data_IF_153467707265
#
_entry.id   IF_153467707265
#
_cell.length_a   1.000
_cell.length_b   1.000
_cell.length_c   1.000
_cell.angle_alpha   90.00
_cell.angle_beta   90.00
_cell.angle_gamma   90.00
#
_symmetry.space_group_name_H-M   'P 1'
#
loop_
_entity.id
_entity.type
_entity.pdbx_description
1 polymer ?
#
# COMPACT_ATOMS: atom_id res chain seq x y z
N UNK A 1 -2.19 70.95 -37.00
CA UNK A 1 -1.68 69.64 -37.43
C UNK A 1 -1.07 69.08 -36.29
N UNK A 2 -2.26 68.64 -36.22
CA UNK A 2 -2.39 67.40 -35.35
C UNK A 2 -2.28 65.68 -35.44
N UNK A 3 -1.43 64.83 -34.77
CA UNK A 3 -1.05 62.99 -35.23
C UNK A 3 -0.19 63.22 -34.07
N UNK A 4 -0.76 63.26 -33.02
CA UNK A 4 -1.30 61.64 -32.16
C UNK A 4 -0.26 60.77 -32.13
N UNK A 5 0.18 60.88 -30.88
CA UNK A 5 0.21 59.64 -30.03
C UNK A 5 -0.45 58.27 -30.36
N UNK A 6 0.09 57.31 -31.18
CA UNK A 6 -0.16 56.51 -31.96
C UNK A 6 0.48 55.40 -31.36
N UNK A 7 0.20 54.79 -29.72
CA UNK A 7 0.44 53.87 -28.88
C UNK A 7 -1.15 53.19 -28.66
N UNK A 8 -0.77 52.48 -28.52
CA UNK A 8 -1.59 51.21 -28.42
C UNK A 8 -2.30 50.49 -28.70
N UNK A 9 -2.14 49.81 -29.87
CA UNK A 9 -2.87 48.54 -30.15
C UNK A 9 -1.50 47.96 -31.37
N UNK A 10 -0.99 47.15 -30.44
CA UNK A 10 0.04 46.18 -31.08
C UNK A 10 -0.67 45.14 -30.18
N UNK A 11 -1.05 43.76 -31.03
CA UNK A 11 -1.22 42.14 -30.26
C UNK A 11 -2.98 42.26 -29.97
N UNK A 12 -3.87 42.23 -31.00
CA UNK A 12 -5.19 41.40 -31.08
C UNK A 12 -5.10 40.25 -32.41
N UNK A 13 -4.46 39.80 -31.73
CA UNK A 13 -5.05 37.84 -32.73
C UNK A 13 -5.24 38.10 -33.73
N UNK A 14 -3.69 37.72 -34.78
CA UNK A 14 -4.22 36.84 -35.96
C UNK A 14 -5.08 35.16 -35.64
N UNK A 15 -5.74 35.73 -36.02
CA UNK A 15 -6.95 33.92 -35.77
C UNK A 15 -6.32 32.93 -36.77
N UNK A 16 -5.59 31.74 -36.72
CA UNK A 16 -5.20 31.12 -37.96
C UNK A 16 -6.73 30.52 -37.87
N UNK A 17 -7.36 30.51 -39.03
CA UNK A 17 -8.74 30.25 -39.59
C UNK A 17 -8.80 28.42 -39.28
N UNK A 18 -8.29 28.00 -39.64
CA UNK A 18 -7.92 26.36 -39.70
C UNK A 18 -7.16 25.81 -38.97
N UNK A 19 -7.77 25.42 -37.46
CA UNK A 19 -6.75 24.38 -37.10
C UNK A 19 -6.46 23.19 -37.55
N UNK A 20 -5.27 22.79 -38.26
CA UNK A 20 -5.51 21.01 -38.33
C UNK A 20 -5.95 20.34 -37.43
N UNK A 21 -6.36 19.55 -37.59
CA UNK A 21 -6.58 18.02 -36.72
C UNK A 21 -5.42 17.35 -36.99
N UNK A 22 -5.02 16.37 -35.74
CA UNK A 22 -4.63 15.35 -35.78
C UNK A 22 -4.52 14.51 -36.85
N UNK A 23 -3.86 13.32 -37.59
CA UNK A 23 -4.01 12.34 -38.34
C UNK A 23 -4.70 11.07 -37.66
N UNK A 24 -6.01 11.08 -37.94
CA UNK A 24 -6.59 9.82 -37.29
C UNK A 24 -5.82 8.99 -37.81
N UNK A 25 -5.42 7.95 -36.97
CA UNK A 25 -4.87 6.50 -37.42
C UNK A 25 -6.08 5.52 -36.96
N UNK A 26 -6.40 4.36 -37.49
CA UNK A 26 -7.42 3.43 -37.36
C UNK A 26 -7.28 2.64 -35.67
N UNK A 27 -7.99 2.47 -35.15
CA UNK A 27 -8.07 2.29 -33.92
C UNK A 27 -7.14 0.92 -33.95
N UNK A 28 -7.75 0.03 -34.63
CA UNK A 28 -7.29 -1.27 -34.30
C UNK A 28 -6.62 -1.44 -36.08
N UNK A 29 -5.25 -1.74 -36.46
CA UNK A 29 -4.55 -2.67 -37.49
C UNK A 29 -4.46 -4.00 -37.06
N UNK A 30 -4.81 -4.79 -37.83
CA UNK A 30 -4.47 -6.13 -37.74
C UNK A 30 -3.40 -6.64 -37.78
N UNK A 31 -2.83 -6.86 -36.71
CA UNK A 31 -1.11 -7.14 -36.42
C UNK A 31 -1.58 -9.05 -36.11
N UNK A 32 -0.65 -9.49 -37.00
CA UNK A 32 -0.57 -11.18 -36.93
C UNK A 32 0.08 -11.52 -35.93
N UNK A 33 0.68 -10.68 -35.03
CA UNK A 33 1.31 -11.03 -34.22
C UNK A 33 0.21 -11.63 -32.90
N UNK A 34 -1.04 -11.24 -32.80
CA UNK A 34 -1.99 -11.10 -32.11
C UNK A 34 -2.89 -12.55 -32.31
N UNK A 35 -2.71 -13.43 -33.10
CA UNK A 35 -3.10 -14.41 -33.67
C UNK A 35 -2.06 -15.79 -32.34
N UNK A 36 -1.17 -15.54 -32.20
CA UNK A 36 -0.74 -16.82 -31.39
C UNK A 36 -0.36 -16.28 -29.92
N UNK A 37 -0.68 -15.33 -29.06
CA UNK A 37 -0.37 -15.21 -28.03
C UNK A 37 -1.59 -15.57 -27.00
N UNK A 38 -1.71 -16.14 -26.58
CA UNK A 38 -2.77 -16.65 -25.68
C UNK A 38 -2.42 -15.92 -24.44
N UNK A 39 -3.02 -14.80 -24.36
CA UNK A 39 -3.62 -13.90 -22.48
C UNK A 39 -3.45 -14.08 -21.82
N UNK A 40 -2.62 -14.46 -21.25
CA UNK A 40 -2.19 -15.25 -19.67
C UNK A 40 -2.52 -14.02 -18.60
N UNK A 41 -3.62 -12.99 -19.12
CA UNK A 41 -3.92 -11.99 -18.12
C UNK A 41 -5.76 -12.76 -17.79
N UNK A 42 -6.03 -13.40 -18.31
CA UNK A 42 -7.27 -14.17 -17.78
C UNK A 42 -7.41 -15.40 -17.13
N UNK A 43 -6.02 -15.99 -16.33
CA UNK A 43 -5.66 -16.83 -16.07
C UNK A 43 -5.37 -16.62 -13.82
N UNK A 44 -5.37 -15.71 -14.57
CA UNK A 44 -5.61 -14.83 -12.79
C UNK A 44 -7.18 -14.80 -11.89
N UNK A 45 -8.07 -14.99 -12.63
CA UNK A 45 -8.96 -15.02 -12.08
C UNK A 45 -10.05 -16.21 -11.25
N UNK A 46 -9.20 -17.41 -11.24
CA UNK A 46 -9.58 -18.51 -10.86
C UNK A 46 -8.84 -19.35 -9.51
N UNK A 47 -8.14 -18.76 -9.03
CA UNK A 47 -7.54 -19.52 -8.37
C UNK A 47 -7.11 -18.52 -6.74
N UNK A 48 -7.64 -17.41 -6.66
CA UNK A 48 -8.02 -16.85 -5.41
C UNK A 48 -9.30 -17.32 -4.72
N UNK A 49 -8.79 -18.53 -3.75
CA UNK A 49 -10.03 -19.03 -2.91
C UNK A 49 -9.33 -17.75 -1.76
N UNK A 50 -10.20 -17.05 -1.37
CA UNK A 50 -10.19 -15.78 -0.85
C UNK A 50 -10.14 -16.92 0.91
N UNK A 51 -9.02 -16.36 1.69
CA UNK A 51 -8.57 -17.09 2.80
C UNK A 51 -9.60 -15.86 3.28
N UNK A 52 -10.14 -16.05 4.50
CA UNK A 52 -11.01 -15.38 5.15
C UNK A 52 -9.75 -14.44 5.80
N UNK A 53 -10.15 -12.81 4.97
CA UNK A 53 -9.65 -11.79 5.56
C UNK A 53 -9.56 -11.86 7.32
N UNK A 54 -8.75 -11.65 7.71
CA UNK A 54 -8.70 -11.40 8.85
C UNK A 54 -8.86 -10.28 9.29
N UNK A 55 -9.83 -10.20 9.81
CA UNK A 55 -10.44 -8.24 10.12
C UNK A 55 -9.09 -7.95 11.18
N UNK A 56 -8.10 -7.69 10.60
CA UNK A 56 -6.61 -6.53 11.62
C UNK A 56 -7.71 -5.67 12.16
N UNK A 57 -7.72 -5.93 13.50
CA UNK A 57 -8.27 -4.76 14.27
C UNK A 57 -7.63 -4.03 13.96
N UNK A 58 -8.24 -2.92 13.47
CA UNK A 58 -7.25 -1.46 13.58
C UNK A 58 -6.61 -0.63 14.77
N UNK A 59 -5.72 -1.56 15.31
CA UNK A 59 -5.26 -1.58 17.09
C UNK A 59 -4.50 0.34 16.29
N UNK A 60 -4.04 0.89 17.18
CA UNK A 60 -3.38 1.69 17.42
C UNK A 60 -1.90 1.33 17.32
N UNK A 61 -0.93 1.57 16.19
CA UNK A 61 0.41 1.08 15.85
C UNK A 61 1.68 1.71 16.82
N UNK A 62 2.06 1.51 17.72
CA UNK A 62 3.25 2.10 18.35
C UNK A 62 4.47 1.49 17.70
N UNK A 63 5.61 1.99 17.87
CA UNK A 63 7.27 1.51 17.76
C UNK A 63 7.93 1.09 18.63
N UNK A 64 8.54 -0.12 18.45
CA UNK A 64 9.12 -0.46 19.49
C UNK A 64 10.96 -0.61 18.69
N UNK A 65 11.71 -0.12 19.61
CA UNK A 65 12.98 0.30 19.15
C UNK A 65 13.70 -1.16 19.70
N UNK A 66 14.43 -1.85 18.99
CA UNK A 66 15.42 -3.13 19.04
C UNK A 66 16.73 -2.82 18.72
N UNK A 67 17.39 -4.07 18.88
CA UNK A 67 19.24 -3.98 18.80
C UNK A 67 19.15 -4.11 16.96
N UNK A 68 19.63 -3.68 16.32
CA UNK A 68 19.58 -3.52 14.42
C UNK A 68 20.21 -5.40 14.63
N UNK A 69 20.45 -5.97 14.56
CA UNK A 69 20.89 -7.60 15.10
C UNK A 69 19.63 -8.22 14.98
N UNK A 70 18.43 -7.79 16.54
CA UNK A 70 17.71 -8.34 16.39
C UNK A 70 16.30 -8.52 15.78
N UNK A 71 16.40 -6.84 14.55
CA UNK A 71 15.66 -6.58 13.67
C UNK A 71 15.70 -7.67 12.79
N UNK A 72 17.49 -7.74 12.08
CA UNK A 72 17.49 -8.79 10.97
C UNK A 72 17.33 -9.36 11.04
N UNK A 73 16.94 -10.44 12.47
CA UNK A 73 16.61 -11.89 12.79
C UNK A 73 15.34 -12.09 12.66
N UNK A 74 14.76 -11.04 13.10
CA UNK A 74 12.82 -11.60 12.80
C UNK A 74 12.73 -11.20 11.52
N UNK A 75 13.10 -9.91 10.76
CA UNK A 75 13.11 -10.01 9.33
C UNK A 75 13.58 -10.96 8.35
N UNK A 76 14.29 -11.98 9.25
CA UNK A 76 14.74 -13.22 8.75
C UNK A 76 14.23 -14.59 8.72
N UNK A 77 13.09 -14.38 9.46
CA UNK A 77 12.09 -15.39 10.51
C UNK A 77 10.91 -14.75 9.65
N UNK A 78 10.60 -13.82 9.48
CA UNK A 78 9.66 -13.36 8.41
C UNK A 78 9.31 -13.35 6.95
N UNK A 79 10.81 -13.80 6.71
CA UNK A 79 11.24 -13.87 5.30
C UNK A 79 11.46 -15.10 4.87
N UNK A 80 11.58 -16.60 5.94
CA UNK A 80 11.73 -17.60 5.79
C UNK A 80 10.24 -18.17 5.57
N UNK A 81 9.39 -18.00 6.87
CA UNK A 81 8.15 -18.63 7.55
C UNK A 81 7.06 -18.27 6.32
N UNK A 82 7.55 -16.81 5.42
CA UNK A 82 6.21 -16.31 4.74
C UNK A 82 5.00 -15.33 5.57
N UNK A 83 5.29 -14.86 6.60
CA UNK A 83 4.50 -14.40 7.42
C UNK A 83 4.49 -12.74 7.04
N UNK A 84 3.15 -12.39 7.33
CA UNK A 84 2.22 -10.82 6.19
C UNK A 84 3.30 -9.66 7.04
N UNK A 85 3.56 -9.88 8.51
CA UNK A 85 4.17 -8.83 9.27
C UNK A 85 4.44 -9.20 10.15
N UNK A 86 5.38 -8.23 11.18
CA UNK A 86 6.44 -8.36 12.45
C UNK A 86 6.06 -8.56 13.28
N UNK A 87 4.55 -7.64 13.47
CA UNK A 87 3.40 -8.43 14.29
C UNK A 87 3.13 -9.32 14.37
N UNK A 88 2.45 -10.04 13.52
CA UNK A 88 1.75 -11.38 13.21
C UNK A 88 3.35 -12.51 14.45
N UNK A 89 3.91 -12.39 13.69
CA UNK A 89 5.32 -13.05 14.14
C UNK A 89 5.35 -13.03 15.82
N UNK A 90 5.15 -11.56 16.22
CA UNK A 90 5.54 -10.92 17.47
C UNK A 90 3.89 -11.95 18.62
N UNK A 91 2.65 -11.53 18.27
CA UNK A 91 1.14 -12.52 18.39
C UNK A 91 1.62 -13.75 18.86
N UNK A 92 2.19 -14.34 17.56
CA UNK A 92 2.44 -16.12 17.73
C UNK A 92 3.81 -16.19 18.70
N UNK A 93 4.71 -15.96 19.03
CA UNK A 93 5.46 -16.31 19.90
C UNK A 93 5.25 -15.70 21.04
N UNK A 94 4.25 -14.14 21.58
CA UNK A 94 3.74 -14.19 23.15
C UNK A 94 2.26 -15.28 23.10
N UNK A 95 1.68 -15.35 22.15
CA UNK A 95 0.88 -16.53 22.37
C UNK A 95 1.74 -18.21 23.05
N UNK A 96 2.85 -18.52 22.16
CA UNK A 96 3.38 -19.48 22.66
C UNK A 96 4.03 -19.50 23.87
N UNK A 97 4.33 -18.31 24.09
CA UNK A 97 5.30 -17.72 25.80
C UNK A 97 4.19 -18.09 26.46
N UNK A 98 3.09 -17.23 26.63
CA UNK A 98 1.85 -17.26 27.52
C UNK A 98 1.28 -18.22 27.98
N UNK A 99 1.28 -19.68 26.47
CA UNK A 99 1.30 -20.77 26.72
C UNK A 99 1.92 -21.32 27.89
N UNK A 100 3.14 -21.52 27.65
CA UNK A 100 4.21 -22.35 28.38
C UNK A 100 3.96 -21.35 30.23
N UNK A 101 3.58 -20.59 30.21
CA UNK A 101 3.72 -19.69 31.71
C UNK A 101 2.21 -20.74 33.01
N UNK A 102 2.69 -20.71 33.81
CA UNK A 102 1.92 -21.28 34.92
C UNK A 102 0.56 -20.56 35.32
N UNK A 103 -0.40 -20.88 35.54
CA UNK A 103 -1.24 -19.94 35.81
C UNK A 103 -1.27 -18.94 36.90
N UNK A 104 -0.59 -18.56 38.05
CA UNK A 104 -0.27 -17.38 38.57
C UNK A 104 0.57 -16.44 38.16
N UNK A 105 1.92 -16.81 37.14
CA UNK A 105 1.99 -15.86 35.98
C UNK A 105 1.24 -15.34 35.32
N UNK A 106 0.47 -16.02 34.39
CA UNK A 106 -0.59 -15.41 33.91
C UNK A 106 -1.63 -14.42 34.51
N UNK A 107 -1.61 -14.99 35.53
CA UNK A 107 -2.56 -13.82 36.41
C UNK A 107 -2.01 -12.56 36.09
N UNK A 108 -0.49 -12.57 36.98
CA UNK A 108 0.31 -11.53 36.90
C UNK A 108 0.15 -10.54 35.61
N UNK A 109 0.62 -11.31 34.79
CA UNK A 109 0.59 -10.40 33.09
C UNK A 109 -0.46 -9.75 32.82
N UNK A 110 -1.63 -10.56 33.35
CA UNK A 110 -3.17 -10.32 32.84
C UNK A 110 -3.06 -8.67 33.56
N UNK A 111 -2.85 -8.90 34.89
CA UNK A 111 -2.91 -7.46 35.49
C UNK A 111 -2.40 -6.55 35.37
N UNK A 112 -1.03 -6.46 34.90
CA UNK A 112 -0.02 -5.44 34.54
C UNK A 112 -0.86 -4.99 33.52
N UNK A 113 -1.46 -6.05 32.29
CA UNK A 113 -1.94 -5.30 31.18
C UNK A 113 -3.08 -4.16 31.07
N UNK A 114 -3.59 -4.63 32.17
CA UNK A 114 -4.86 -3.88 32.30
C UNK A 114 -4.28 -2.49 32.85
N UNK A 115 -3.49 -2.59 34.21
CA UNK A 115 -2.60 -1.43 34.69
C UNK A 115 -2.57 -0.12 33.33
N UNK A 116 -1.87 -1.20 32.40
CA UNK A 116 -1.14 -0.11 31.20
C UNK A 116 -2.48 0.40 30.34
N UNK A 117 -3.48 -0.60 29.92
CA UNK A 117 -4.46 0.17 29.16
C UNK A 117 -5.31 1.25 29.93
N UNK A 118 -5.83 0.80 30.79
CA UNK A 118 -5.88 1.92 31.52
C UNK A 118 -5.14 3.42 32.28
N UNK A 119 -3.82 3.57 31.90
CA UNK A 119 -2.75 4.50 31.82
C UNK A 119 -2.89 5.00 30.52
N UNK A 120 -3.26 4.34 29.78
CA UNK A 120 -3.09 4.71 28.02
C UNK A 120 -4.39 5.60 27.73
N UNK A 121 -5.58 5.61 28.62
CA UNK A 121 -7.01 6.19 28.46
C UNK A 121 -6.83 7.87 28.95
N UNK A 122 -5.88 8.14 29.79
CA UNK A 122 -5.06 9.37 30.01
C UNK A 122 -4.71 10.74 28.91
#
# INVERSE_FOLDING_TARGET
>A
MADSLLNKNKNKGKRNLLERKEEVKPKEAFNRASLFTVDESQQDQFDKKKEPIQKSSKGKTTTIRCAADTSHRLNAIITSFSLNSVNELLEILLDNYEASLTQDERREIKTLQEVYQRKSIK
#
